data_IF_470960068024
#
_entry.id   IF_470960068024
#
_cell.length_a   1.000
_cell.length_b   1.000
_cell.length_c   1.000
_cell.angle_alpha   90.00
_cell.angle_beta   90.00
_cell.angle_gamma   90.00
#
_symmetry.space_group_name_H-M   'P 1'
#
loop_
_entity.id
_entity.type
_entity.pdbx_description
1 polymer ?
#
# COMPACT_ATOMS: atom_id res chain seq x y z
N UNK A 1 3.46 12.02 8.20
CA UNK A 1 3.32 13.60 8.13
C UNK A 1 3.46 14.41 7.10
N UNK A 2 4.47 14.18 6.06
CA UNK A 2 4.96 14.59 4.87
C UNK A 2 3.45 14.97 4.13
N UNK A 3 2.31 13.42 3.66
CA UNK A 3 1.61 13.15 2.50
C UNK A 3 0.08 13.97 3.27
N UNK A 4 -0.08 14.45 4.68
CA UNK A 4 -1.30 15.12 5.04
C UNK A 4 -0.56 16.74 4.58
N UNK A 5 0.45 17.01 4.81
CA UNK A 5 0.74 18.62 4.64
C UNK A 5 0.67 18.95 3.35
N UNK A 6 0.83 18.29 2.40
CA UNK A 6 0.91 17.78 0.83
C UNK A 6 -1.09 17.66 0.92
N UNK A 7 -1.71 16.97 1.14
CA UNK A 7 -2.53 17.31 0.95
C UNK A 7 -3.52 18.41 1.21
N UNK A 8 -3.38 19.25 2.30
CA UNK A 8 -3.55 20.50 2.86
C UNK A 8 -3.64 21.25 2.51
N UNK A 9 -2.31 21.39 0.93
CA UNK A 9 -1.38 22.94 0.34
C UNK A 9 -2.27 22.21 -0.70
N UNK A 10 -3.11 21.32 -1.06
CA UNK A 10 -3.28 20.79 -2.20
C UNK A 10 -4.77 20.27 -2.37
N UNK A 11 -6.00 20.97 -1.72
CA UNK A 11 -7.17 20.33 -1.28
C UNK A 11 -7.89 19.98 -2.60
N UNK A 12 -7.81 20.17 -3.54
CA UNK A 12 -8.04 20.23 -4.81
C UNK A 12 -7.54 18.02 -5.05
N UNK A 13 -6.61 17.91 -4.72
CA UNK A 13 -6.48 16.62 -5.14
C UNK A 13 -7.17 15.51 -3.77
N UNK A 14 -7.33 14.08 -4.50
CA UNK A 14 -8.52 13.71 -3.67
C UNK A 14 -7.45 12.12 -3.71
N UNK A 15 -6.94 12.37 -4.04
CA UNK A 15 -6.26 10.43 -4.20
C UNK A 15 -4.60 11.13 -4.01
N UNK A 16 -3.97 9.77 -3.56
CA UNK A 16 -2.64 9.53 -3.82
C UNK A 16 -2.48 8.47 -4.33
N UNK A 17 -1.37 8.11 -5.27
CA UNK A 17 -0.85 7.12 -6.19
C UNK A 17 0.19 6.89 -5.62
N UNK A 18 0.68 5.70 -5.87
CA UNK A 18 2.26 5.35 -5.53
C UNK A 18 2.35 3.84 -5.80
N UNK A 19 3.62 3.67 -6.19
CA UNK A 19 4.48 2.24 -6.52
C UNK A 19 4.65 1.49 -5.61
N UNK A 20 4.80 0.09 -5.45
CA UNK A 20 5.52 -0.86 -4.59
C UNK A 20 6.38 -1.79 -5.20
N UNK A 21 7.64 -2.19 -5.25
CA UNK A 21 8.47 -3.03 -5.69
C UNK A 21 8.31 -4.17 -4.60
N UNK A 22 7.74 -5.18 -5.35
CA UNK A 22 8.50 -6.64 -5.04
C UNK A 22 9.38 -7.40 -5.71
N UNK A 23 10.42 -7.54 -4.59
CA UNK A 23 11.89 -7.69 -5.02
C UNK A 23 11.90 -9.02 -5.87
N UNK A 24 12.37 -9.10 -7.22
CA UNK A 24 13.15 -10.49 -7.61
C UNK A 24 13.57 -11.27 -7.03
N UNK A 25 14.03 -11.27 -5.86
CA UNK A 25 14.85 -11.84 -4.33
C UNK A 25 13.56 -13.07 -4.04
N UNK A 26 12.52 -12.61 -4.14
CA UNK A 26 11.12 -13.63 -3.98
C UNK A 26 10.71 -14.19 -4.73
N UNK A 27 11.14 -16.13 -4.54
CA UNK A 27 10.54 -17.07 -5.26
C UNK A 27 9.13 -17.10 -5.85
N UNK A 28 8.70 -17.27 -7.94
CA UNK A 28 8.02 -17.05 -8.09
C UNK A 28 6.47 -17.42 -7.26
N UNK A 29 6.56 -18.58 -6.46
CA UNK A 29 5.43 -19.05 -5.79
C UNK A 29 5.02 -17.83 -5.08
N UNK A 30 5.86 -17.60 -4.16
CA UNK A 30 5.72 -16.14 -3.17
C UNK A 30 5.47 -15.31 -3.47
N UNK A 31 5.85 -14.65 -5.02
CA UNK A 31 5.30 -13.59 -5.55
C UNK A 31 3.91 -13.43 -5.71
N UNK A 32 3.44 -14.94 -6.60
CA UNK A 32 2.26 -15.26 -6.97
C UNK A 32 1.37 -14.93 -5.90
N UNK A 33 1.64 -15.51 -4.56
CA UNK A 33 0.87 -15.81 -3.55
C UNK A 33 0.75 -14.38 -2.61
N UNK A 34 1.17 -13.52 -2.83
CA UNK A 34 1.54 -12.01 -2.41
C UNK A 34 0.39 -11.50 -3.47
N UNK A 35 0.62 -11.50 -4.51
CA UNK A 35 -0.52 -10.95 -5.62
C UNK A 35 -1.55 -11.19 -5.59
N UNK A 36 -1.93 -12.87 -5.16
CA UNK A 36 -3.05 -13.14 -5.11
C UNK A 36 -4.00 -12.74 -3.51
N UNK A 37 -3.04 -12.73 -3.14
CA UNK A 37 -3.67 -12.37 -1.60
C UNK A 37 -4.16 -10.62 -1.80
N UNK A 38 -3.53 -10.19 -2.12
CA UNK A 38 -3.62 -8.42 -2.64
C UNK A 38 -4.61 -8.05 -3.18
N UNK A 39 -4.71 -8.80 -4.85
CA UNK A 39 -5.74 -9.29 -5.23
C UNK A 39 -7.14 -9.29 -4.75
N UNK A 40 -7.54 -10.50 -3.73
CA UNK A 40 -8.49 -11.23 -3.11
C UNK A 40 -9.12 -9.95 -2.31
N UNK A 41 -8.12 -9.22 -1.13
CA UNK A 41 -8.83 -8.20 -0.18
C UNK A 41 -8.62 -6.53 -0.42
N UNK A 42 -7.80 -6.41 -1.00
CA UNK A 42 -7.57 -5.11 -1.59
C UNK A 42 -7.63 -4.93 -2.71
N UNK A 43 -8.13 -4.99 -3.91
CA UNK A 43 -8.23 -4.96 -5.29
C UNK A 43 -9.26 -3.85 -5.60
N UNK A 44 -8.92 -2.88 -6.06
CA UNK A 44 -10.05 -2.16 -6.50
C UNK A 44 -10.15 -2.41 -8.23
N UNK A 45 -11.20 -3.27 -9.15
CA UNK A 45 -11.64 -3.51 -10.11
C UNK A 45 -12.59 -2.65 -10.73
N UNK A 46 -13.15 -1.37 -9.83
CA UNK A 46 -13.50 -0.40 -10.79
C UNK A 46 -12.68 0.67 -11.38
N UNK A 47 -11.17 1.10 -10.70
CA UNK A 47 -10.36 1.64 -11.24
C UNK A 47 -9.52 1.07 -12.11
N UNK A 48 -9.10 -0.17 -11.55
CA UNK A 48 -8.21 -1.23 -12.43
C UNK A 48 -8.81 -1.02 -13.97
N UNK A 49 -9.90 -1.18 -14.02
CA UNK A 49 -10.13 -1.18 -15.38
C UNK A 49 -9.80 -0.21 -16.91
N UNK A 50 -9.41 1.33 -16.03
CA UNK A 50 -8.91 1.75 -16.68
C UNK A 50 -6.91 2.01 -16.66
N UNK A 51 -6.56 1.15 -15.92
CA UNK A 51 -5.09 0.55 -15.62
C UNK A 51 -4.35 -0.97 -16.74
N UNK A 52 -3.75 -0.39 -17.53
CA UNK A 52 -2.79 -1.13 -18.48
C UNK A 52 -1.32 -1.64 -18.17
N UNK A 53 -1.51 -2.87 -17.10
CA UNK A 53 0.36 -2.65 -17.46
C UNK A 53 0.42 -3.04 -18.81
N UNK A 54 1.95 -2.91 -18.77
CA UNK A 54 3.08 -2.79 -20.21
C UNK A 54 3.58 -4.52 -19.76
N UNK A 55 3.65 -5.09 -19.21
CA UNK A 55 4.06 -6.72 -18.56
C UNK A 55 3.01 -7.06 -17.19
N UNK A 56 2.11 -7.38 -17.31
CA UNK A 56 1.27 -7.43 -16.22
C UNK A 56 1.98 -8.79 -15.95
N UNK A 57 2.04 -9.11 -14.80
CA UNK A 57 2.55 -10.14 -13.69
C UNK A 57 1.17 -11.49 -13.83
N UNK A 58 1.40 -12.62 -14.36
CA UNK A 58 1.17 -13.96 -14.08
C UNK A 58 1.21 -14.55 -12.91
N UNK A 59 0.04 -14.97 -12.40
CA UNK A 59 0.01 -15.17 -10.65
C UNK A 59 -0.06 -17.28 -11.21
N UNK A 60 0.82 -17.69 -10.87
CA UNK A 60 1.12 -19.09 -11.24
C UNK A 60 0.41 -20.18 -9.73
N UNK A 61 -0.68 -20.31 -9.51
CA UNK A 61 -1.06 -20.69 -8.50
C UNK A 61 -2.24 -21.91 -8.83
N UNK A 62 -2.24 -23.19 -8.29
CA UNK A 62 -3.15 -23.98 -8.06
C UNK A 62 -4.12 -23.84 -7.25
N UNK A 63 -5.52 -24.20 -7.81
CA UNK A 63 -6.41 -23.81 -6.87
C UNK A 63 -6.64 -24.44 -5.20
N UNK A 64 -5.70 -25.48 -5.14
CA UNK A 64 -5.57 -25.49 -3.62
C UNK A 64 -5.14 -24.93 -2.92
N UNK A 65 -3.82 -24.09 -3.40
CA UNK A 65 -2.68 -23.03 -3.07
C UNK A 65 -3.33 -21.71 -2.57
N UNK A 66 -4.70 -21.25 -3.07
CA UNK A 66 -5.62 -20.04 -3.46
C UNK A 66 -6.07 -20.51 -2.36
N UNK A 67 -6.73 -21.80 -2.09
CA UNK A 67 -7.88 -21.69 -0.86
C UNK A 67 -7.52 -21.97 0.04
N UNK A 68 -5.78 -22.75 0.69
CA UNK A 68 -4.96 -22.45 1.64
C UNK A 68 -4.79 -21.11 2.32
N UNK A 69 -4.18 -20.29 1.31
CA UNK A 69 -3.73 -18.59 1.53
C UNK A 69 -5.25 -18.21 2.39
N UNK A 70 -6.51 -18.65 1.71
CA UNK A 70 -7.64 -17.85 2.50
C UNK A 70 -7.95 -18.58 3.51
N UNK A 71 -7.92 -19.80 3.81
CA UNK A 71 -8.44 -20.55 4.86
C UNK A 71 -7.41 -19.83 5.90
N UNK A 72 -5.96 -20.36 5.97
CA UNK A 72 -4.83 -19.51 6.73
C UNK A 72 -4.90 -18.10 7.23
N UNK A 73 -5.23 -17.59 6.41
CA UNK A 73 -4.97 -16.18 6.44
C UNK A 73 -6.14 -14.96 7.21
N UNK A 74 -7.08 -15.72 6.64
CA UNK A 74 -8.28 -15.18 7.34
C UNK A 74 -8.28 -13.34 6.95
N UNK A 75 -7.52 -13.13 5.64
CA UNK A 75 -7.73 -11.80 5.09
C UNK A 75 -6.85 -10.70 6.33
N UNK A 76 -5.89 -11.71 7.05
CA UNK A 76 -5.14 -10.41 7.93
C UNK A 76 -3.89 -10.77 7.59
N UNK A 77 -3.44 -9.57 7.46
CA UNK A 77 -1.69 -9.08 7.10
C UNK A 77 -0.85 -9.73 8.05
N UNK A 78 -1.01 -9.77 8.85
CA UNK A 78 -0.25 -9.98 9.70
C UNK A 78 0.23 -11.80 9.99
N UNK A 79 -0.95 -12.51 9.71
CA UNK A 79 -0.90 -13.63 9.39
C UNK A 79 -0.51 -14.12 8.02
N UNK A 80 -0.82 -13.73 7.55
CA UNK A 80 -0.19 -13.76 5.69
C UNK A 80 1.15 -13.46 5.68
N UNK A 81 1.73 -12.52 6.64
CA UNK A 81 3.03 -12.09 6.24
C UNK A 81 4.14 -13.67 7.63
N UNK A 82 3.15 -14.25 8.21
CA UNK A 82 4.04 -15.17 9.13
C UNK A 82 3.72 -16.48 7.57
N UNK A 83 3.01 -16.71 6.83
CA UNK A 83 2.90 -17.88 5.61
C UNK A 83 4.21 -17.05 5.00
N UNK A 84 4.27 -16.16 4.28
CA UNK A 84 5.35 -16.08 3.16
C UNK A 84 6.60 -16.20 4.30
N UNK A 85 7.12 -15.84 5.36
CA UNK A 85 8.42 -16.11 6.11
C UNK A 85 8.26 -17.43 6.02
N UNK A 86 7.75 -18.45 6.50
CA UNK A 86 7.43 -19.81 6.09
C UNK A 86 7.88 -20.85 5.08
N UNK A 87 6.83 -19.95 3.90
CA UNK A 87 7.14 -20.60 2.40
C UNK A 87 8.25 -20.01 1.77
N UNK A 88 9.28 -18.84 2.25
CA UNK A 88 9.91 -18.43 1.41
C UNK A 88 11.47 -18.72 2.10
N UNK A 89 12.28 -19.50 1.02
CA UNK A 89 14.00 -19.56 1.65
C UNK A 89 14.17 -18.88 1.70
N UNK A 90 14.63 -18.07 1.90
CA UNK A 90 15.55 -17.00 3.17
C UNK A 90 14.68 -16.06 3.89
N UNK A 91 13.94 -16.36 4.63
CA UNK A 91 13.17 -15.22 5.20
C UNK A 91 12.65 -14.05 5.09
N UNK A 92 12.37 -14.56 3.83
CA UNK A 92 12.38 -13.18 3.61
C UNK A 92 10.60 -12.76 3.78
N UNK A 93 9.91 -11.60 4.16
CA UNK A 93 8.94 -10.96 4.57
C UNK A 93 8.11 -10.20 3.23
N UNK A 94 6.76 -9.41 3.93
CA UNK A 94 6.16 -9.02 2.85
C UNK A 94 7.02 -7.52 2.79
N UNK A 95 6.51 -7.32 1.87
CA UNK A 95 7.76 -5.31 1.94
C UNK A 95 6.63 -4.86 2.46
N UNK A 96 7.52 -3.78 3.63
CA UNK A 96 7.32 -2.88 4.75
C UNK A 96 6.04 -2.08 4.50
N UNK A 97 6.42 -1.62 3.00
CA UNK A 97 5.75 -0.34 2.17
C UNK A 97 3.88 -1.02 1.76
N UNK A 98 4.34 -2.39 1.72
CA UNK A 98 2.69 -2.82 1.20
C UNK A 98 1.84 -3.00 2.66
N UNK A 99 2.45 -3.20 3.47
CA UNK A 99 2.05 -3.25 4.90
C UNK A 99 1.49 -1.89 5.17
N UNK A 100 2.48 -1.09 5.31
CA UNK A 100 2.26 0.56 5.73
C UNK A 100 1.14 1.28 4.89
N UNK A 101 0.93 0.72 3.36
CA UNK A 101 -0.18 1.25 2.39
C UNK A 101 -1.57 0.39 3.38
N UNK A 102 -1.38 -0.78 3.22
CA UNK A 102 -2.84 -1.59 3.52
C UNK A 102 -3.42 -0.56 4.77
N UNK A 103 -2.18 0.11 5.61
CA UNK A 103 -2.87 -0.24 6.94
C UNK A 103 -3.20 1.62 6.93
N UNK A 104 -3.12 2.23 5.41
CA UNK A 104 -3.56 3.26 5.63
C UNK A 104 -4.65 3.44 4.40
N UNK A 105 -5.45 2.36 4.15
CA UNK A 105 -7.02 2.00 3.16
C UNK A 105 -6.35 1.69 1.94
N UNK A 106 -5.32 1.63 1.60
CA UNK A 106 -4.90 1.81 0.05
C UNK A 106 -5.64 0.50 -0.58
N UNK A 107 -5.75 0.63 -2.13
CA UNK A 107 -6.66 -0.40 -3.01
C UNK A 107 -5.00 -0.74 -3.83
N UNK A 108 -4.98 -1.65 -4.10
CA UNK A 108 -3.92 -2.47 -5.63
C UNK A 108 -4.79 -1.98 -6.78
N UNK A 109 -4.05 -1.68 -8.25
CA UNK A 109 -4.89 -1.69 -9.23
C UNK A 109 -4.53 -1.78 -10.20
N UNK A 110 -2.92 -2.78 -10.04
CA UNK A 110 -2.07 -3.39 -11.18
C UNK A 110 -1.11 -3.88 -10.60
N UNK A 111 -0.58 -4.98 -11.06
CA UNK A 111 0.76 -5.63 -11.00
C UNK A 111 1.57 -5.65 -12.28
N UNK A 112 3.05 -4.72 -12.49
CA UNK A 112 3.68 -4.78 -14.13
C UNK A 112 5.11 -4.97 -13.59
N UNK A 113 5.40 -6.36 -14.08
CA UNK A 113 6.77 -6.57 -14.02
C UNK A 113 7.81 -5.72 -14.71
N UNK A 114 8.82 -4.64 -14.00
CA UNK A 114 9.55 -3.81 -14.69
C UNK A 114 11.24 -4.76 -15.03
N UNK A 115 11.29 -4.75 -16.35
CA UNK A 115 12.66 -5.38 -16.64
C UNK A 115 13.78 -4.61 -16.48
N UNK A 116 13.69 -3.25 -16.43
CA UNK A 116 14.27 -2.38 -16.38
C UNK A 116 15.02 -2.54 -14.57
N UNK A 117 14.40 -3.04 -13.71
CA UNK A 117 14.55 -3.12 -12.32
C UNK A 117 14.40 -4.23 -12.15
N UNK A 118 15.64 -5.32 -12.60
CA UNK A 118 15.71 -6.83 -12.13
C UNK A 118 14.27 -7.54 -12.15
N UNK A 119 13.73 -7.52 -13.29
CA UNK A 119 12.52 -8.05 -13.29
C UNK A 119 11.63 -7.68 -11.64
N UNK A 120 11.71 -7.33 -10.87
CA UNK A 120 11.00 -6.85 -10.06
C UNK A 120 9.04 -6.80 -10.07
N UNK A 121 8.27 -6.88 -9.18
CA UNK A 121 7.08 -6.66 -9.63
C UNK A 121 6.48 -5.25 -9.39
N UNK A 122 6.03 -4.65 -9.92
CA UNK A 122 5.20 -3.21 -9.50
C UNK A 122 3.76 -2.78 -8.99
N UNK A 123 3.70 -3.05 -7.84
CA UNK A 123 2.04 -2.89 -7.75
C UNK A 123 1.52 -1.90 -7.64
N UNK A 124 0.59 -1.16 -9.00
CA UNK A 124 0.16 0.29 -8.36
C UNK A 124 -1.17 0.20 -7.23
N UNK A 125 -0.87 1.14 -6.05
CA UNK A 125 -1.84 1.65 -5.27
C UNK A 125 -2.15 2.97 -5.60
N UNK A 126 -3.43 2.84 -5.20
CA UNK A 126 -3.98 4.77 -4.48
C UNK A 126 -4.14 4.43 -3.35
N UNK A 127 -4.90 5.24 -2.79
CA UNK A 127 -5.31 5.86 -1.12
C UNK A 127 -6.21 7.05 -1.77
N UNK A 128 -7.47 6.56 -1.53
CA UNK A 128 -8.69 8.22 -1.16
C UNK A 128 -8.43 8.36 0.14
N UNK A 129 -8.22 10.25 0.10
CA UNK A 129 -7.58 10.82 1.14
C UNK A 129 -9.10 10.71 2.15
N UNK A 130 -10.32 11.15 1.65
CA UNK A 130 -11.55 10.52 2.69
C UNK A 130 -11.58 9.11 3.75
N UNK A 131 -10.81 7.93 3.06
CA UNK A 131 -10.55 6.71 3.50
C UNK A 131 -9.37 6.26 4.14
N UNK A 132 -8.87 7.68 4.58
CA UNK A 132 -7.46 7.40 5.82
C UNK A 132 -7.63 7.31 6.89
N UNK A 133 -7.66 6.22 7.82
CA UNK A 133 -7.71 5.68 9.32
C UNK A 133 -7.51 7.51 10.23
N UNK A 134 -8.47 7.31 10.71
CA UNK A 134 -8.68 8.67 11.88
C UNK A 134 -7.16 8.42 12.50
N UNK A 135 -6.75 7.36 12.90
CA UNK A 135 -5.77 7.65 14.11
C UNK A 135 -3.96 8.00 13.27
N UNK A 136 -4.62 8.39 11.67
CA UNK A 136 -3.61 8.91 10.56
C UNK A 136 -3.42 10.25 10.91
N UNK A 137 -5.02 10.19 10.40
CA UNK A 137 -5.28 12.05 9.90
C UNK A 137 -5.63 12.80 11.52
N UNK A 138 -6.03 12.94 12.46
CA UNK A 138 -5.65 12.83 14.05
C UNK A 138 -4.96 13.68 14.08
N UNK A 139 -3.91 13.17 14.81
CA UNK A 139 -2.12 14.03 15.08
C UNK A 139 -1.95 14.85 14.30
N UNK A 140 -2.27 14.68 13.28
CA UNK A 140 -1.69 15.79 11.79
C UNK A 140 -2.62 17.10 12.01
N UNK A 141 -3.99 17.16 12.39
CA UNK A 141 -5.22 17.97 12.27
C UNK A 141 -4.23 18.59 13.81
N UNK A 142 -4.49 17.86 14.77
CA UNK A 142 -3.71 18.61 16.55
C UNK A 142 -2.79 19.21 16.18
N UNK A 143 -1.69 18.50 15.85
CA UNK A 143 -0.42 19.54 15.14
C UNK A 143 -0.68 20.42 14.37
N UNK A 144 -1.04 20.68 13.18
CA UNK A 144 -1.40 21.70 12.48
C UNK A 144 -2.26 22.86 13.20
N UNK A 145 -3.35 22.62 13.92
CA UNK A 145 -4.21 22.82 14.62
C UNK A 145 -3.25 24.64 15.55
N UNK A 146 -2.29 23.40 16.48
CA UNK A 146 -1.49 23.93 17.48
C UNK A 146 -0.53 24.82 16.97
N UNK A 147 -0.07 24.73 15.79
CA UNK A 147 1.02 25.77 15.28
C UNK A 147 -0.02 27.06 14.46
N UNK A 148 -1.19 26.61 14.33
CA UNK A 148 -1.84 27.68 14.08
C UNK A 148 -1.92 29.24 15.14
N UNK A 149 -2.36 28.19 15.82
CA UNK A 149 -2.94 28.99 16.96
C UNK A 149 -1.92 29.85 17.90
N UNK A 150 0.04 28.80 17.62
CA UNK A 150 1.12 29.71 18.11
C UNK A 150 1.19 30.82 17.23
N UNK A 151 0.86 30.55 15.63
CA UNK A 151 1.10 31.57 14.74
C UNK A 151 0.15 32.84 15.07
N UNK A 152 -1.57 32.57 15.71
CA UNK A 152 -2.32 33.70 15.58
C UNK A 152 -1.85 34.56 17.44
N UNK A 153 -1.11 33.72 18.09
CA UNK A 153 -0.78 34.19 19.79
C UNK A 153 0.72 34.61 19.80
N UNK A 154 1.31 34.81 18.43
CA UNK A 154 2.52 35.54 18.74
C UNK A 154 2.16 36.90 19.33
N UNK A 155 2.80 37.43 20.18
CA UNK A 155 3.10 38.75 20.05
C UNK A 155 2.89 40.18 19.55
N UNK A 156 1.92 40.95 18.94
CA UNK A 156 2.24 42.17 18.05
C UNK A 156 3.14 43.14 18.33
N UNK A 157 4.32 42.91 19.62
CA UNK A 157 5.21 43.60 20.17
C UNK A 157 6.60 43.87 19.62
N UNK A 158 6.91 43.63 18.36
CA UNK A 158 8.15 44.23 17.99
C UNK A 158 8.07 44.61 16.48
N UNK A 159 7.23 45.90 16.45
CA UNK A 159 8.05 46.95 15.43
C UNK A 159 8.76 47.87 16.19
#
# INVERSE_FOLDING_TARGET
KGIVHCTLRYPEHRYLIGGVSISNKFSEFSKSLMIEFMKSNYYDPYVAQYINPKKEFKVKLKDADKDFIFDASEADLNKFDKIIDEVEPGSLRLPVLIKKYIKQNAKVIAFNVDPLFNNAVDGLMYIRISDLPESTVKPVMEEFQSEWEKKINFPKDQE
#
